data_IF_745711602548
#
_entry.id   IF_745711602548
#
_cell.length_a   1.000
_cell.length_b   1.000
_cell.length_c   1.000
_cell.angle_alpha   90.00
_cell.angle_beta   90.00
_cell.angle_gamma   90.00
#
_symmetry.space_group_name_H-M   'P 1'
#
loop_
_entity.id
_entity.type
_entity.pdbx_description
1 polymer ?
#
# COMPACT_ATOMS: atom_id res chain seq x y z
N UNK A 1 1.51 -3.29 14.48
CA UNK A 1 0.95 -2.87 13.25
C UNK A 1 -0.64 -3.07 12.92
N UNK A 2 -1.39 -1.95 12.63
CA UNK A 2 -2.30 -1.64 12.34
C UNK A 2 -3.00 -2.63 11.30
N UNK A 3 -4.01 -3.26 11.70
CA UNK A 3 -4.52 -3.85 11.04
C UNK A 3 -5.67 -3.51 10.07
N UNK A 4 -6.10 -3.59 9.11
CA UNK A 4 -7.60 -2.93 8.43
C UNK A 4 -8.39 -3.24 8.93
N UNK A 5 -9.72 -2.87 8.56
CA UNK A 5 -10.70 -2.47 9.60
C UNK A 5 -11.38 -3.92 9.12
N UNK A 6 -11.17 -4.21 8.08
CA UNK A 6 -11.22 -6.01 7.83
C UNK A 6 -10.55 -6.81 8.86
N UNK A 7 -9.46 -6.92 8.57
CA UNK A 7 -8.79 -7.89 9.62
C UNK A 7 -9.13 -7.64 11.13
N UNK A 8 -9.53 -6.07 11.84
CA UNK A 8 -9.74 -6.08 12.65
C UNK A 8 -10.82 -6.43 13.26
N UNK A 9 -11.92 -6.13 12.09
CA UNK A 9 -13.31 -6.69 12.43
C UNK A 9 -13.14 -8.45 12.68
N UNK A 10 -12.83 -9.20 11.90
CA UNK A 10 -12.00 -10.35 11.70
C UNK A 10 -11.31 -11.48 12.72
N UNK A 11 -10.52 -10.45 13.44
CA UNK A 11 -9.85 -10.91 14.23
C UNK A 11 -8.71 -11.37 13.59
N UNK A 12 -7.99 -11.39 12.73
CA UNK A 12 -7.04 -11.45 11.79
C UNK A 12 -6.02 -11.04 11.83
N UNK A 13 -4.81 -11.74 11.67
CA UNK A 13 -3.35 -10.92 11.45
C UNK A 13 -3.78 -10.14 9.85
N UNK A 14 -2.51 -9.35 9.33
CA UNK A 14 -2.54 -8.96 8.04
C UNK A 14 -2.15 -9.74 7.49
N UNK A 15 -1.19 -10.72 7.65
CA UNK A 15 -0.88 -12.20 6.81
C UNK A 15 -2.16 -13.09 6.86
N UNK A 16 -2.99 -12.94 7.26
CA UNK A 16 -4.31 -13.64 7.23
C UNK A 16 -5.18 -13.31 6.62
N UNK A 17 -4.59 -11.81 6.34
CA UNK A 17 -5.71 -10.60 5.49
C UNK A 17 -6.15 -11.75 3.91
N UNK A 18 -8.02 -12.17 3.78
CA UNK A 18 -8.07 -12.68 2.97
C UNK A 18 -7.33 -12.16 2.08
N UNK A 19 -6.30 -12.67 0.99
CA UNK A 19 -5.28 -11.29 0.47
C UNK A 19 -6.92 -11.47 -0.64
N UNK A 20 -6.75 -10.10 -1.27
CA UNK A 20 -7.82 -9.45 -1.92
C UNK A 20 -9.37 -8.81 -0.96
N UNK A 21 -9.29 -7.50 -0.89
CA UNK A 21 -10.44 -7.38 -1.58
C UNK A 21 -9.78 -6.91 -2.63
N UNK A 22 -10.40 -6.33 -4.07
CA UNK A 22 -10.54 -5.97 -5.35
C UNK A 22 -10.12 -4.63 -5.36
N UNK A 23 -10.54 -3.90 -4.49
CA UNK A 23 -11.43 -2.77 -3.95
C UNK A 23 -11.05 -2.39 -2.06
N UNK A 24 -10.71 -1.10 -2.38
CA UNK A 24 -11.07 -0.44 -0.90
C UNK A 24 -11.66 1.20 -0.53
N UNK A 25 -12.53 1.03 0.35
CA UNK A 25 -13.16 2.57 -0.25
C UNK A 25 -11.98 3.53 0.44
N UNK A 26 -12.81 4.80 0.52
CA UNK A 26 -12.00 5.82 0.91
C UNK A 26 -12.22 5.92 2.73
N UNK A 27 -12.67 5.49 3.60
CA UNK A 27 -12.94 5.39 4.96
C UNK A 27 -12.62 4.29 5.35
N UNK A 28 -11.52 3.13 4.65
CA UNK A 28 -11.29 1.95 4.49
C UNK A 28 -9.85 2.10 5.06
N UNK A 29 -8.91 2.93 4.30
CA UNK A 29 -7.95 2.88 4.63
C UNK A 29 -6.84 3.26 5.36
N UNK A 30 -6.08 2.48 6.03
CA UNK A 30 -5.75 2.60 7.42
C UNK A 30 -4.06 2.16 6.85
N UNK A 31 -3.48 2.15 5.92
CA UNK A 31 -2.13 1.87 5.21
C UNK A 31 -1.98 0.25 5.74
N UNK A 32 -2.21 -0.62 5.71
CA UNK A 32 -2.12 -2.02 5.82
C UNK A 32 -1.09 -2.72 4.77
N UNK A 33 -0.15 -3.28 4.72
CA UNK A 33 0.34 -3.72 3.37
C UNK A 33 -0.25 -4.13 2.15
N UNK A 34 -1.67 -5.18 2.15
CA UNK A 34 -2.14 -4.96 1.16
C UNK A 34 -3.13 -3.63 0.19
N UNK A 35 -3.46 -2.86 1.50
CA UNK A 35 -3.89 -1.69 0.69
C UNK A 35 -2.79 -0.86 0.02
N UNK A 36 -1.44 -0.52 0.86
CA UNK A 36 -0.74 -0.14 0.08
C UNK A 36 -0.13 -0.71 -0.84
N UNK A 37 -0.10 -2.10 -1.69
CA UNK A 37 -0.01 -2.46 -2.77
C UNK A 37 -1.01 -2.24 -3.78
N UNK A 38 -2.47 -2.11 -3.14
CA UNK A 38 -3.30 -1.59 -4.05
C UNK A 38 -3.22 0.02 -4.00
N UNK A 39 -2.96 1.18 -3.16
CA UNK A 39 -2.86 2.29 -3.30
C UNK A 39 -1.82 2.24 -4.35
N UNK A 40 -0.74 1.49 -4.39
CA UNK A 40 0.42 1.81 -5.73
C UNK A 40 0.16 1.20 -7.07
N UNK A 41 -0.46 0.38 -7.22
CA UNK A 41 -1.15 -0.26 -8.22
C UNK A 41 -2.37 0.86 -9.28
N UNK A 42 -2.97 1.96 -8.27
CA UNK A 42 -3.72 2.83 -8.51
C UNK A 42 -3.32 4.40 -8.48
N UNK A 43 -2.09 4.49 -8.04
CA UNK A 43 -1.50 5.63 -7.93
C UNK A 43 -1.82 6.82 -8.98
N UNK A 44 -1.83 6.30 -9.87
CA UNK A 44 -2.00 7.17 -11.64
C UNK A 44 -3.47 8.12 -10.98
N UNK A 45 -4.18 6.99 -11.34
CA UNK A 45 -6.02 7.51 -10.98
C UNK A 45 -5.89 8.10 -9.78
N UNK A 46 -5.50 7.99 -8.46
CA UNK A 46 -5.42 8.17 -7.34
C UNK A 46 -4.84 10.01 -7.54
N UNK A 47 -4.18 10.05 -8.21
CA UNK A 47 -3.64 11.45 -8.25
C UNK A 47 -4.48 12.30 -9.17
N UNK A 48 -5.11 11.96 -9.86
CA UNK A 48 -6.20 12.47 -10.84
C UNK A 48 -6.91 12.88 -9.61
N UNK A 49 -7.09 12.80 -8.88
CA UNK A 49 -8.63 12.70 -7.72
C UNK A 49 -9.65 12.05 -8.12
N UNK A 50 -9.45 10.74 -8.65
CA UNK A 50 -10.40 10.09 -8.94
C UNK A 50 -10.08 8.51 -7.95
N UNK A 51 -11.20 8.10 -7.21
CA UNK A 51 -11.15 6.89 -6.81
C UNK A 51 -11.47 5.66 -7.71
N UNK A 52 -10.28 4.76 -7.98
CA UNK A 52 -11.24 3.18 -8.46
C UNK A 52 -12.65 3.20 -8.46
N UNK A 53 -13.17 2.88 -9.35
CA UNK A 53 -14.69 1.94 -9.50
C UNK A 53 -14.29 0.85 -8.43
N UNK A 54 -15.29 0.04 -7.83
CA UNK A 54 -15.64 -1.03 -7.26
C UNK A 54 -16.04 -1.87 -8.49
N UNK A 55 -15.29 -3.05 -8.74
CA UNK A 55 -15.10 -3.90 -9.54
C UNK A 55 -16.47 -4.80 -9.39
N UNK A 56 -17.38 -4.42 -8.62
CA UNK A 56 -19.01 -5.65 -9.03
C UNK A 56 -19.46 -4.48 -9.29
N UNK A 57 -20.14 -5.17 -11.01
CA UNK A 57 -20.94 -4.85 -11.49
C UNK A 57 -22.29 -4.71 -10.68
N UNK A 58 -22.29 -4.28 -10.01
CA UNK A 58 -23.72 -3.96 -8.95
C UNK A 58 -24.55 -3.44 -10.75
N UNK A 59 -25.25 -4.08 -11.18
CA UNK A 59 -26.89 -4.11 -11.61
C UNK A 59 -27.41 -3.83 -10.61
N UNK A 60 -27.77 -2.76 -10.06
CA UNK A 60 -29.63 -2.82 -9.87
C UNK A 60 -29.81 -1.03 -8.84
N UNK A 61 -30.69 -0.50 -9.39
CA UNK A 61 -31.22 0.78 -8.96
C UNK A 61 -31.30 1.34 -7.51
N UNK A 62 -31.26 2.85 -7.52
CA UNK A 62 -30.43 4.16 -6.46
C UNK A 62 -31.70 3.60 -5.32
N UNK A 63 -31.26 3.09 -3.88
CA UNK A 63 -32.01 3.30 -2.80
C UNK A 63 -31.50 4.24 -2.27
N UNK A 64 -31.86 5.37 -1.86
CA UNK A 64 -31.78 6.77 -1.45
C UNK A 64 -31.47 6.25 0.22
N UNK A 65 -29.94 5.79 0.10
CA UNK A 65 -29.19 5.82 1.60
C UNK A 65 -28.61 7.13 1.87
N UNK A 66 -29.15 7.71 2.82
CA UNK A 66 -28.59 9.11 3.59
C UNK A 66 -27.34 9.21 3.23
N UNK A 67 -26.69 10.28 2.17
CA UNK A 67 -25.44 10.60 2.41
C UNK A 67 -25.03 11.51 3.45
N UNK A 68 -24.27 10.88 4.30
CA UNK A 68 -23.46 11.65 5.07
C UNK A 68 -22.52 12.96 4.37
N UNK A 69 -22.81 14.32 4.29
CA UNK A 69 -22.12 14.91 3.55
C UNK A 69 -20.69 14.70 4.68
N UNK A 70 -19.44 14.25 3.89
CA UNK A 70 -18.28 14.84 4.32
C UNK A 70 -17.99 16.06 3.68
N UNK A 71 -17.47 16.85 4.72
CA UNK A 71 -17.34 18.31 4.12
C UNK A 71 -16.14 18.75 3.17
N UNK A 72 -15.85 17.81 2.38
CA UNK A 72 -14.60 18.01 1.49
C UNK A 72 -15.21 17.66 -0.34
N UNK A 73 -14.52 18.30 -1.12
CA UNK A 73 -14.91 17.57 -2.25
C UNK A 73 -14.20 16.29 -2.82
N UNK A 74 -14.68 15.90 -3.57
CA UNK A 74 -14.57 14.14 -3.93
C UNK A 74 -13.29 14.13 -4.25
N UNK A 75 -12.11 14.73 -5.08
CA UNK A 75 -10.97 14.75 -5.30
C UNK A 75 -9.71 15.04 -4.01
N UNK A 76 -10.18 15.50 -2.81
CA UNK A 76 -9.50 15.61 -1.88
C UNK A 76 -9.06 14.25 -1.41
N UNK A 77 -10.10 13.21 -0.93
CA UNK A 77 -9.56 12.21 -0.06
C UNK A 77 -8.36 11.10 -1.21
N UNK A 78 -8.72 10.51 -2.32
CA UNK A 78 -7.65 10.46 -3.50
C UNK A 78 -6.42 11.27 -3.51
N UNK A 79 -6.59 12.59 -3.48
CA UNK A 79 -4.80 13.30 -3.88
C UNK A 79 -4.08 13.19 -2.33
N UNK A 80 -4.42 13.18 -1.00
CA UNK A 80 -4.35 13.30 -0.06
C UNK A 80 -3.69 11.82 0.39
N UNK A 81 -4.46 10.57 0.13
CA UNK A 81 -3.95 9.37 0.23
C UNK A 81 -2.20 9.44 -0.92
N UNK A 82 -2.55 9.59 -2.23
CA UNK A 82 -1.49 9.35 -3.04
C UNK A 82 -0.24 10.24 -2.35
N UNK A 83 -0.48 11.51 -2.31
CA UNK A 83 0.61 12.27 -2.01
C UNK A 83 1.16 11.30 -0.30
N UNK A 84 0.55 10.97 0.16
CA UNK A 84 1.32 10.29 2.06
C UNK A 84 1.71 9.67 1.17
N UNK A 85 1.47 8.42 0.52
CA UNK A 85 2.09 7.27 0.05
C UNK A 85 3.50 7.67 -1.25
N UNK A 86 3.47 8.66 -2.45
CA UNK A 86 4.69 8.90 -2.94
C UNK A 86 5.37 9.44 -1.33
N UNK A 87 5.31 10.27 -0.33
CA UNK A 87 6.36 10.88 0.37
C UNK A 87 6.68 9.78 1.00
N UNK A 88 6.21 8.69 1.45
CA UNK A 88 6.32 7.59 1.86
C UNK A 88 7.77 6.38 1.15
N UNK A 89 7.37 7.05 -0.09
CA UNK A 89 8.07 6.14 -1.77
C UNK A 89 9.22 7.12 -0.89
N UNK A 90 9.31 7.79 -1.89
CA UNK A 90 10.70 8.58 -1.35
C UNK A 90 11.44 8.99 -0.52
N UNK A 91 10.65 8.42 0.76
CA UNK A 91 11.84 8.51 2.03
C UNK A 91 12.48 7.38 2.24
N UNK A 92 12.11 6.09 1.11
CA UNK A 92 12.85 4.73 0.34
C UNK A 92 14.04 4.99 -0.63
N UNK A 93 13.99 6.22 -0.90
CA UNK A 93 15.30 6.56 -1.97
C UNK A 93 15.16 5.55 -3.11
N UNK A 94 16.05 4.66 -3.67
CA UNK A 94 16.08 3.57 -4.58
C UNK A 94 15.02 2.61 -4.65
N UNK A 95 14.98 2.12 -3.45
CA UNK A 95 14.19 1.14 -2.94
C UNK A 95 12.53 1.25 -3.32
N UNK A 96 12.20 3.04 -3.33
CA UNK A 96 10.88 3.17 -3.22
C UNK A 96 10.74 3.32 -5.17
N UNK A 97 11.76 4.24 -5.57
CA UNK A 97 11.64 3.73 -7.09
C UNK A 97 11.35 2.40 -7.57
N UNK A 98 12.30 1.58 -7.39
CA UNK A 98 11.59 0.35 -7.52
C UNK A 98 10.79 -0.28 -7.42
N UNK A 99 9.84 -0.19 -6.34
CA UNK A 99 8.51 -0.63 -5.69
C UNK A 99 7.32 -0.09 -6.67
N UNK A 100 7.49 0.82 -6.85
CA UNK A 100 6.92 2.28 -7.39
C UNK A 100 6.70 1.94 -9.46
N UNK A 101 7.58 1.19 -9.42
CA UNK A 101 7.70 0.85 -10.86
C UNK A 101 7.33 -0.42 -11.26
N UNK A 102 7.96 -1.44 -10.17
CA UNK A 102 6.65 -2.55 -9.98
C UNK A 102 5.57 -3.01 -9.68
N UNK A 103 4.87 -2.18 -8.81
CA UNK A 103 3.68 -2.54 -8.29
C UNK A 103 2.90 -0.92 -9.30
N UNK A 104 3.28 0.07 -9.09
CA UNK A 104 2.27 1.02 -10.15
C UNK A 104 2.24 0.78 -11.58
N UNK A 105 3.64 0.40 -12.19
CA UNK A 105 3.52 0.89 -13.57
C UNK A 105 3.41 -0.87 -14.03
N UNK A 106 3.05 -1.72 -13.31
CA UNK A 106 3.06 -2.82 -13.48
C UNK A 106 4.59 -4.08 -14.30
N UNK A 107 5.65 -3.40 -13.62
CA UNK A 107 6.74 -4.18 -14.18
C UNK A 107 7.14 -5.54 -13.58
N UNK A 108 7.06 -6.23 -14.19
CA UNK A 108 7.62 -7.65 -13.91
C UNK A 108 8.82 -7.67 -13.67
N UNK A 109 8.74 -8.51 -12.13
CA UNK A 109 9.76 -8.71 -10.86
C UNK A 109 11.01 -9.68 -11.42
N UNK A 110 10.94 -10.28 -12.49
CA UNK A 110 12.45 -10.80 -13.07
C UNK A 110 12.76 -9.87 -14.04
N UNK A 111 12.25 -9.16 -14.71
CA UNK A 111 12.34 -8.12 -15.72
C UNK A 111 13.32 -6.97 -15.06
N UNK A 112 12.95 -6.70 -13.75
CA UNK A 112 13.66 -5.73 -12.42
C UNK A 112 14.91 -6.40 -12.19
N UNK A 113 14.47 -7.54 -11.88
CA UNK A 113 15.81 -8.34 -11.49
C UNK A 113 16.91 -8.60 -12.52
N UNK A 114 16.54 -8.86 -13.46
CA UNK A 114 17.59 -8.75 -14.83
C UNK A 114 18.15 -7.65 -15.07
N UNK A 115 17.29 -6.07 -15.21
CA UNK A 115 17.60 -4.81 -15.53
C UNK A 115 19.15 -4.81 -14.45
N UNK A 116 18.94 -5.50 -12.81
CA UNK A 116 19.11 -4.38 -11.80
C UNK A 116 20.59 -5.56 -11.83
N UNK A 117 20.61 -6.91 -12.19
CA UNK A 117 21.78 -7.90 -12.14
C UNK A 117 21.62 -8.54 -10.41
N UNK A 118 20.10 -8.91 -9.71
CA UNK A 118 19.96 -9.14 -8.94
C UNK A 118 19.19 -10.57 -8.81
N UNK A 119 18.87 -11.73 -7.59
CA UNK A 119 18.14 -12.68 -8.16
C UNK A 119 16.85 -11.76 -7.30
N UNK A 120 15.53 -12.38 -8.05
CA UNK A 120 14.82 -12.39 -8.12
C UNK A 120 14.19 -12.08 -6.20
N UNK A 121 14.52 -13.15 -5.79
CA UNK A 121 14.13 -12.56 -4.57
C UNK A 121 14.72 -12.09 -3.53
N UNK A 122 15.87 -11.26 -3.85
CA UNK A 122 16.32 -9.93 -3.68
C UNK A 122 15.64 -8.83 -3.84
N UNK A 123 14.87 -8.96 -5.03
CA UNK A 123 14.31 -7.79 -5.69
C UNK A 123 12.55 -7.45 -4.82
N UNK A 124 11.62 -8.85 -4.38
CA UNK A 124 10.41 -9.37 -3.69
C UNK A 124 11.13 -9.19 -2.51
N UNK A 125 12.25 -9.25 -2.00
CA UNK A 125 12.37 -8.52 -0.06
C UNK A 125 12.66 -7.02 -0.08
N UNK A 126 13.02 -6.44 -1.34
CA UNK A 126 13.08 -5.12 -1.39
C UNK A 126 11.49 -4.22 -1.49
N UNK A 127 10.74 -4.65 -2.02
CA UNK A 127 9.37 -4.50 -2.26
C UNK A 127 8.86 -4.92 -1.60
N UNK A 128 8.83 -5.56 -0.74
CA UNK A 128 7.87 -6.30 0.19
C UNK A 128 8.53 -5.10 1.71
N UNK A 129 9.88 -4.75 2.09
CA UNK A 129 10.66 -3.64 2.59
C UNK A 129 9.77 -2.48 2.46
N UNK A 130 9.65 -2.10 1.10
CA UNK A 130 9.40 -0.92 1.07
C UNK A 130 7.59 -0.97 1.74
N UNK A 131 7.05 -1.65 1.15
CA UNK A 131 5.69 -1.64 1.27
C UNK A 131 5.39 -1.91 3.27
N UNK A 132 6.44 -2.53 3.61
CA UNK A 132 5.90 -2.53 5.16
C UNK A 132 6.03 -1.61 5.71
N UNK A 133 7.40 -0.72 4.91
CA UNK A 133 7.67 1.05 5.66
C UNK A 133 6.73 1.68 5.44
N UNK A 134 6.12 1.97 4.19
CA UNK A 134 4.81 2.56 3.97
C UNK A 134 3.62 2.73 4.85
N UNK A 135 3.72 1.09 5.46
CA UNK A 135 2.51 0.72 5.78
C UNK A 135 2.44 0.74 7.68
N UNK A 136 1.17 1.30 7.96
CA UNK A 136 1.34 2.35 9.42
C UNK A 136 0.04 3.48 9.11
N UNK A 137 -0.81 3.76 9.92
CA UNK A 137 -1.51 4.75 10.04
C UNK A 137 -1.00 6.35 10.31
N UNK A 138 0.43 6.37 11.05
CA UNK A 138 1.13 7.65 10.83
C UNK A 138 2.47 7.23 10.43
N UNK A 139 2.54 8.55 9.73
CA UNK A 139 4.16 8.70 9.08
C UNK A 139 4.99 8.25 9.55
N UNK A 140 6.15 7.04 9.73
CA UNK A 140 7.51 6.72 10.60
C UNK A 140 7.67 8.68 11.01
N UNK A 141 8.31 8.00 11.84
CA UNK A 141 9.79 9.32 12.37
C UNK A 141 11.36 8.95 12.49
N UNK A 142 11.40 7.54 11.96
CA UNK A 142 12.48 6.93 11.59
C UNK A 142 12.99 7.28 9.95
N UNK A 143 14.24 6.86 9.56
CA UNK A 143 14.54 6.95 8.09
C UNK A 143 14.36 5.07 7.56
N UNK A 144 14.21 5.09 6.26
CA UNK A 144 14.29 3.97 5.86
C UNK A 144 15.51 3.19 5.78
N UNK A 145 16.65 3.54 6.12
CA UNK A 145 18.13 3.14 6.30
C UNK A 145 17.57 2.68 8.14
N UNK A 146 17.27 3.18 8.41
CA UNK A 146 16.82 2.82 10.48
C UNK A 146 15.88 1.99 10.55
N UNK A 147 14.87 1.79 9.80
CA UNK A 147 14.30 0.51 9.78
C UNK A 147 14.61 -0.55 9.29
N UNK A 148 15.47 -0.72 7.81
CA UNK A 148 15.96 -1.60 7.48
C UNK A 148 16.95 -2.38 8.57
N UNK A 149 17.61 -1.15 9.44
CA UNK A 149 18.58 -1.92 10.60
C UNK A 149 18.39 -2.79 11.42
N UNK A 150 17.29 -2.05 12.27
CA UNK A 150 16.49 -2.52 12.97
C UNK A 150 15.26 -4.12 12.74
N UNK A 151 14.96 -3.99 11.39
CA UNK A 151 14.33 -5.54 10.91
C UNK A 151 15.89 -6.43 10.76
N UNK A 152 17.35 -6.05 10.43
CA UNK A 152 18.11 -7.17 9.88
C UNK A 152 18.44 -7.65 12.04
N UNK A 153 18.43 -6.96 12.70
CA UNK A 153 18.99 -6.75 14.21
C UNK A 153 17.89 -7.73 14.65
N UNK A 154 16.11 -7.78 14.79
CA UNK A 154 15.66 -8.40 14.80
C UNK A 154 15.38 -9.64 14.39
N UNK A 155 16.07 -10.06 13.21
CA UNK A 155 15.95 -11.71 12.64
C UNK A 155 17.34 -12.15 12.79
N UNK A 156 18.07 -11.30 12.90
CA UNK A 156 19.37 -12.13 14.13
C UNK A 156 19.09 -12.84 15.53
N UNK A 157 18.27 -12.10 16.28
CA UNK A 157 18.20 -12.58 17.27
C UNK A 157 16.82 -13.51 17.48
N UNK A 158 16.29 -13.86 16.64
CA UNK A 158 15.18 -15.26 16.54
C UNK A 158 16.20 -16.18 15.98
N UNK A 159 16.81 -16.53 15.22
CA UNK A 159 18.00 -16.92 14.62
C UNK A 159 18.78 -18.19 15.35
N UNK A 160 19.06 -17.38 17.04
CA UNK A 160 19.77 -17.99 17.77
C UNK A 160 18.48 -18.82 18.41
#
# INVERSE_FOLDING_TARGET
MNQCQQCRKERRSWKDCPAVPKWFGPADICYCPHQVEWILSNLATLKSGYWPPEHVETGYYDTGGRKVRRGGAYFEVPIIVAADVETRLDMCGPDGVLAKQCLGNGWDEGTLADIMNKPLHVIQAKIRRVVNYCSGARTRQITYYEFTRRRGIARAQRGN
#
